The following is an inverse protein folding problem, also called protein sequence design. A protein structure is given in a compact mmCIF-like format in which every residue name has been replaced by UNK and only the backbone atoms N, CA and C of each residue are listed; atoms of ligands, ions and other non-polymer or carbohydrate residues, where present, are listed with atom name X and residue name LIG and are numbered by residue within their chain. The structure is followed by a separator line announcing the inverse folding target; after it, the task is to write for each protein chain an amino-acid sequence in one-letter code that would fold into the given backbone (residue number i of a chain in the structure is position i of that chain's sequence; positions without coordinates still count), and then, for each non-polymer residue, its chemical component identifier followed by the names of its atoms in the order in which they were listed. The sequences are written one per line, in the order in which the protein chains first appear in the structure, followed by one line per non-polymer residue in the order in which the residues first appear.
data_IF_580684731752
#
_entry.id   IF_580684731752
#
_cell.length_a   1.000
_cell.length_b   1.000
_cell.length_c   1.000
_cell.angle_alpha   90.00
_cell.angle_beta   90.00
_cell.angle_gamma   90.00
#
_symmetry.space_group_name_H-M   'P 1'
#
loop_
_entity.id
_entity.type
_entity.pdbx_description
1 polymer ?
#
# COMPACT_ATOMS: atom_id res chain seq x y z
N UNK A 1 -15.70 -62.85 -43.57
CA UNK A 1 -14.77 -62.21 -44.12
C UNK A 1 -14.94 -61.16 -44.96
N UNK A 2 -15.84 -60.21 -44.64
CA UNK A 2 -15.60 -59.26 -45.96
C UNK A 2 -14.76 -58.82 -46.84
N UNK A 3 -14.46 -59.03 -48.09
CA UNK A 3 -13.44 -58.54 -48.98
C UNK A 3 -13.21 -57.04 -48.86
N UNK A 4 -13.59 -56.15 -48.95
CA UNK A 4 -13.89 -54.62 -49.42
C UNK A 4 -12.87 -53.21 -48.61
N UNK A 5 -12.15 -54.02 -47.28
CA UNK A 5 -11.74 -52.83 -46.65
C UNK A 5 -9.65 -52.86 -46.51
N UNK A 6 -8.96 -53.05 -47.67
CA UNK A 6 -8.28 -53.01 -47.81
C UNK A 6 -7.58 -51.59 -48.87
N UNK A 7 -8.73 -50.42 -48.82
CA UNK A 7 -7.97 -49.07 -49.13
C UNK A 7 -6.53 -48.80 -48.58
N UNK A 8 -6.30 -48.95 -49.75
CA UNK A 8 -4.37 -48.68 -49.90
C UNK A 8 -4.76 -47.34 -49.57
N UNK A 9 -4.21 -47.10 -48.55
CA UNK A 9 -3.88 -45.31 -48.15
C UNK A 9 -2.63 -44.88 -48.61
N UNK A 10 -3.40 -44.14 -49.78
CA UNK A 10 -2.00 -43.59 -50.57
C UNK A 10 -0.76 -42.97 -49.46
N UNK A 11 0.35 -43.18 -49.01
CA UNK A 11 1.07 -42.89 -48.55
C UNK A 11 1.79 -41.69 -49.07
N UNK A 12 2.22 -40.58 -47.92
CA UNK A 12 1.99 -38.71 -48.08
C UNK A 12 3.41 -39.02 -48.98
N UNK A 13 3.46 -38.19 -50.44
CA UNK A 13 4.65 -37.98 -50.75
C UNK A 13 5.80 -37.65 -49.58
N UNK A 14 6.52 -38.49 -50.28
CA UNK A 14 8.10 -37.66 -49.23
C UNK A 14 8.58 -36.17 -49.32
N UNK A 15 8.40 -35.92 -48.20
CA UNK A 15 8.88 -34.40 -47.87
C UNK A 15 7.78 -33.49 -47.99
N UNK A 16 6.48 -33.80 -48.20
CA UNK A 16 5.73 -33.05 -47.70
C UNK A 16 5.06 -32.88 -46.36
N UNK A 17 4.35 -31.57 -45.64
CA UNK A 17 4.07 -31.25 -44.37
C UNK A 17 3.25 -32.64 -44.35
N UNK A 18 1.68 -33.26 -44.35
CA UNK A 18 1.83 -34.54 -44.81
C UNK A 18 2.25 -35.77 -43.92
N UNK A 19 3.43 -35.85 -44.98
CA UNK A 19 4.54 -36.89 -45.18
C UNK A 19 5.00 -37.22 -43.58
N UNK A 20 5.65 -35.94 -43.16
CA UNK A 20 6.49 -35.19 -41.89
C UNK A 20 5.37 -35.74 -40.45
N UNK A 21 3.93 -35.33 -40.55
CA UNK A 21 2.67 -35.56 -39.38
C UNK A 21 2.74 -37.00 -39.65
N UNK A 22 2.85 -37.80 -41.00
CA UNK A 22 2.57 -39.19 -41.01
C UNK A 22 3.78 -39.95 -40.24
N UNK A 23 4.89 -39.88 -40.79
CA UNK A 23 6.51 -40.08 -39.96
C UNK A 23 6.49 -39.59 -38.47
N UNK A 24 5.62 -39.12 -38.23
CA UNK A 24 5.98 -38.82 -36.54
C UNK A 24 4.45 -39.65 -35.84
N UNK A 25 3.65 -39.10 -36.55
CA UNK A 25 2.28 -39.77 -35.68
C UNK A 25 2.56 -41.86 -35.68
N UNK A 26 3.33 -42.36 -36.74
CA UNK A 26 3.36 -43.70 -36.44
C UNK A 26 4.65 -43.61 -35.53
N UNK A 27 5.08 -43.41 -34.67
CA UNK A 27 5.95 -43.27 -33.65
C UNK A 27 5.16 -42.88 -32.70
N UNK A 28 3.83 -42.73 -32.52
CA UNK A 28 2.96 -42.53 -31.23
C UNK A 28 2.15 -43.46 -30.48
N UNK A 29 1.50 -43.97 -31.72
CA UNK A 29 0.15 -45.20 -31.55
C UNK A 29 0.51 -46.70 -31.17
N UNK A 30 0.91 -46.69 -29.69
CA UNK A 30 1.50 -47.76 -29.09
C UNK A 30 0.54 -47.78 -28.19
N UNK A 31 -0.31 -47.08 -28.10
CA UNK A 31 -1.39 -47.21 -26.11
C UNK A 31 -2.46 -46.74 -26.35
N UNK A 32 -3.44 -47.00 -25.25
CA UNK A 32 -4.90 -46.63 -25.26
C UNK A 32 -5.15 -45.55 -24.89
N UNK A 33 -4.07 -45.14 -23.45
CA UNK A 33 -3.90 -43.62 -23.24
C UNK A 33 -2.99 -42.75 -23.68
N UNK A 34 -3.23 -41.39 -23.59
CA UNK A 34 -2.22 -40.60 -24.10
C UNK A 34 -1.19 -40.36 -23.11
N UNK A 35 -0.15 -40.91 -23.60
CA UNK A 35 1.34 -40.78 -22.87
C UNK A 35 1.68 -39.37 -22.83
N UNK A 36 2.49 -39.48 -21.88
CA UNK A 36 3.18 -37.56 -22.04
C UNK A 36 3.85 -37.04 -23.31
N UNK A 37 4.12 -38.07 -23.87
CA UNK A 37 4.41 -37.62 -25.16
C UNK A 37 3.02 -37.46 -26.18
N UNK A 38 1.99 -38.34 -25.91
CA UNK A 38 1.24 -38.10 -26.80
C UNK A 38 0.58 -36.13 -26.36
N UNK A 39 0.20 -36.21 -25.15
CA UNK A 39 -0.12 -34.33 -25.08
C UNK A 39 0.76 -33.62 -25.72
N UNK A 40 1.75 -33.95 -25.14
CA UNK A 40 2.89 -32.69 -26.11
C UNK A 40 2.67 -33.26 -27.45
N UNK A 41 2.48 -34.03 -27.87
CA UNK A 41 2.41 -34.06 -29.49
C UNK A 41 0.78 -33.25 -29.97
N UNK A 42 -0.31 -33.48 -29.25
CA UNK A 42 -1.22 -32.51 -29.53
C UNK A 42 -0.82 -31.20 -29.48
N UNK A 43 -0.60 -30.77 -28.59
CA UNK A 43 -0.21 -29.04 -28.68
C UNK A 43 0.92 -28.91 -29.84
N UNK A 44 1.83 -29.58 -30.09
CA UNK A 44 2.57 -29.27 -31.09
C UNK A 44 1.45 -29.13 -32.56
N UNK A 45 0.76 -29.99 -32.81
CA UNK A 45 -0.52 -30.54 -33.69
C UNK A 45 -1.43 -28.85 -33.70
N UNK A 46 -1.98 -28.83 -32.79
CA UNK A 46 -2.59 -27.24 -32.05
C UNK A 46 -2.03 -26.10 -32.53
N UNK A 47 -0.33 -25.73 -32.70
CA UNK A 47 0.50 -25.19 -32.61
C UNK A 47 0.69 -24.88 -34.41
N UNK A 48 0.65 -26.33 -35.15
CA UNK A 48 0.89 -26.46 -36.29
C UNK A 48 -0.38 -25.96 -37.09
N UNK A 49 -1.89 -26.28 -36.80
CA UNK A 49 -2.98 -25.95 -37.12
C UNK A 49 -2.91 -24.00 -37.08
N UNK A 50 -2.70 -23.90 -35.80
CA UNK A 50 -2.57 -22.31 -35.75
C UNK A 50 -2.11 -21.79 -36.58
N UNK A 51 -0.19 -22.32 -36.73
CA UNK A 51 0.49 -21.37 -37.78
C UNK A 51 -0.13 -21.85 -39.11
N UNK A 52 -0.37 -22.75 -39.41
CA UNK A 52 -1.46 -23.00 -41.29
C UNK A 52 -2.09 -22.12 -41.43
N UNK A 53 -3.37 -21.74 -40.47
CA UNK A 53 -4.30 -20.57 -40.34
C UNK A 53 -3.91 -19.50 -40.70
N UNK A 54 -3.03 -19.17 -39.99
CA UNK A 54 -2.18 -17.56 -40.42
C UNK A 54 -1.56 -17.30 -41.46
N UNK A 55 -0.80 -18.58 -42.55
CA UNK A 55 -0.15 -18.83 -43.45
C UNK A 55 1.13 -18.32 -43.41
N UNK A 56 1.70 -19.05 -42.15
CA UNK A 56 3.13 -19.20 -41.73
C UNK A 56 3.68 -20.57 -42.12
N UNK A 57 2.95 -21.21 -42.01
CA UNK A 57 3.61 -22.90 -43.01
C UNK A 57 2.56 -22.61 -44.04
N UNK A 58 2.73 -24.00 -44.79
CA UNK A 58 2.08 -24.00 -46.05
C UNK A 58 1.04 -25.17 -45.45
N UNK A 59 -0.20 -25.76 -46.46
CA UNK A 59 -1.17 -26.38 -45.92
C UNK A 59 -0.68 -27.60 -46.11
N UNK A 60 -1.50 -28.89 -45.81
CA UNK A 60 -0.80 -30.35 -46.00
C UNK A 60 -0.43 -30.85 -47.40
N UNK A 61 -1.52 -30.11 -48.20
CA UNK A 61 -0.59 -30.78 -49.57
C UNK A 61 0.13 -30.14 -50.43
N UNK A 62 0.96 -28.74 -49.82
CA UNK A 62 1.69 -28.30 -50.06
C UNK A 62 3.45 -28.46 -49.73
N UNK A 63 4.12 -28.68 -50.77
CA UNK A 63 5.86 -28.63 -50.47
C UNK A 63 5.66 -28.54 -48.75
N UNK A 64 6.72 -29.07 -48.58
CA UNK A 64 7.34 -28.83 -47.03
C UNK A 64 7.91 -27.86 -46.09
N UNK A 65 8.10 -27.31 -45.18
CA UNK A 65 7.83 -25.45 -44.75
C UNK A 65 9.64 -25.66 -45.47
N UNK A 66 9.79 -24.37 -45.88
CA UNK A 66 10.86 -24.01 -46.39
C UNK A 66 11.58 -23.04 -45.53
N UNK A 67 12.65 -22.59 -45.41
CA UNK A 67 13.20 -22.02 -44.70
C UNK A 67 12.65 -20.42 -44.25
N UNK A 68 12.02 -20.03 -45.24
CA UNK A 68 11.49 -18.62 -45.24
C UNK A 68 10.05 -18.58 -43.94
N UNK A 69 9.59 -20.30 -44.39
CA UNK A 69 8.47 -20.63 -42.90
C UNK A 69 8.85 -20.67 -41.66
N UNK A 70 9.87 -21.13 -41.73
CA UNK A 70 10.78 -21.21 -39.99
C UNK A 70 10.96 -19.86 -39.46
N UNK A 71 11.56 -19.15 -40.48
CA UNK A 71 11.96 -17.83 -40.38
C UNK A 71 10.28 -16.65 -39.62
N UNK A 72 9.43 -17.02 -40.28
CA UNK A 72 8.40 -16.15 -40.48
C UNK A 72 7.35 -16.63 -38.72
N UNK A 73 7.44 -17.80 -38.77
CA UNK A 73 7.40 -18.52 -37.38
C UNK A 73 7.79 -18.08 -36.15
N UNK A 74 9.16 -18.30 -36.21
CA UNK A 74 10.02 -17.58 -34.91
C UNK A 74 9.46 -15.85 -35.22
N UNK A 75 9.73 -15.12 -36.58
CA UNK A 75 9.77 -13.47 -36.20
C UNK A 75 8.27 -13.49 -35.48
N UNK A 76 6.83 -14.21 -35.82
CA UNK A 76 5.54 -14.20 -35.38
C UNK A 76 5.54 -14.47 -33.48
N UNK A 77 6.21 -15.34 -33.15
CA UNK A 77 6.51 -15.89 -31.54
C UNK A 77 6.90 -14.48 -31.13
N UNK A 78 7.92 -14.06 -31.91
CA UNK A 78 8.50 -13.27 -30.52
C UNK A 78 8.39 -11.73 -31.29
N UNK A 79 7.37 -11.45 -32.24
CA UNK A 79 6.49 -10.03 -32.18
C UNK A 79 5.54 -10.15 -30.99
N UNK A 80 4.70 -11.54 -31.22
CA UNK A 80 3.73 -11.67 -30.03
C UNK A 80 4.46 -11.61 -28.27
N UNK A 81 5.09 -12.40 -28.34
CA UNK A 81 6.05 -12.07 -26.91
C UNK A 81 6.05 -10.32 -26.88
N UNK A 82 6.88 -9.84 -27.61
CA UNK A 82 7.20 -8.51 -27.39
C UNK A 82 5.72 -7.78 -27.56
N UNK A 83 4.66 -7.83 -27.76
CA UNK A 83 3.20 -6.92 -27.59
C UNK A 83 2.51 -7.44 -26.47
N UNK A 84 2.95 -9.02 -25.63
CA UNK A 84 2.54 -9.00 -24.56
C UNK A 84 3.54 -8.31 -23.22
N UNK A 85 4.63 -8.24 -23.60
CA UNK A 85 5.60 -7.23 -22.70
C UNK A 85 5.76 -6.37 -22.39
N UNK A 86 5.29 -5.42 -23.83
CA UNK A 86 4.91 -3.89 -24.00
C UNK A 86 3.69 -3.87 -23.02
N UNK A 87 2.38 -4.58 -23.43
CA UNK A 87 1.05 -4.69 -22.76
C UNK A 87 1.05 -4.24 -21.40
N UNK A 88 2.19 -5.69 -20.78
CA UNK A 88 2.22 -5.68 -19.04
C UNK A 88 3.33 -4.29 -18.89
N UNK A 89 3.82 -4.25 -19.29
CA UNK A 89 4.63 -2.99 -18.84
C UNK A 89 3.80 -1.75 -18.55
N UNK A 90 3.22 -1.83 -19.70
CA UNK A 90 1.72 -0.66 -19.61
C UNK A 90 1.01 -0.52 -18.28
N UNK A 91 0.70 -1.97 -17.73
CA UNK A 91 0.01 -2.09 -17.11
C UNK A 91 0.64 -1.88 -15.41
N UNK A 92 1.97 -1.22 -15.56
CA UNK A 92 2.68 -1.13 -14.20
C UNK A 92 2.93 -2.20 -13.19
N UNK A 93 2.85 -3.56 -13.59
CA UNK A 93 2.96 -4.63 -12.03
C UNK A 93 4.13 -5.10 -12.38
N UNK A 94 5.33 -5.22 -11.93
CA UNK A 94 6.55 -5.46 -12.05
C UNK A 94 6.45 -7.44 -12.00
N UNK A 95 7.46 -7.95 -12.65
CA UNK A 95 7.23 -9.33 -13.32
C UNK A 95 7.96 -10.61 -12.26
N UNK A 96 8.06 -9.91 -10.86
CA UNK A 96 8.55 -10.13 -9.90
C UNK A 96 7.68 -11.60 -9.31
N UNK A 97 6.31 -11.67 -9.27
CA UNK A 97 5.49 -12.49 -8.89
C UNK A 97 4.11 -12.65 -9.70
N UNK A 98 3.53 -13.90 -10.39
CA UNK A 98 2.05 -13.99 -10.69
C UNK A 98 1.98 -14.64 -11.89
N UNK A 99 0.59 -14.50 -12.20
CA UNK A 99 0.41 -15.27 -13.84
C UNK A 99 0.93 -15.03 -14.85
N UNK A 100 1.63 -13.25 -15.06
CA UNK A 100 2.50 -12.84 -15.83
C UNK A 100 3.93 -13.37 -16.02
N UNK A 101 4.27 -13.96 -15.14
CA UNK A 101 5.88 -14.76 -14.51
C UNK A 101 5.02 -16.14 -15.69
N UNK A 102 4.15 -17.19 -15.45
CA UNK A 102 4.04 -17.80 -15.72
C UNK A 102 3.46 -18.21 -17.42
N UNK A 103 2.87 -16.98 -17.63
CA UNK A 103 2.82 -16.43 -19.44
C UNK A 103 4.44 -16.25 -20.00
N UNK A 104 5.00 -15.67 -19.11
CA UNK A 104 6.66 -15.77 -20.16
C UNK A 104 7.28 -17.23 -19.73
N UNK A 105 7.24 -18.05 -19.01
CA UNK A 105 7.73 -19.24 -19.01
C UNK A 105 7.10 -19.87 -19.80
N UNK A 106 5.97 -19.31 -19.83
CA UNK A 106 4.95 -20.63 -20.97
C UNK A 106 5.78 -20.43 -22.80
N UNK A 107 5.50 -19.15 -22.67
CA UNK A 107 6.40 -18.29 -23.83
C UNK A 107 8.29 -18.58 -24.30
N UNK A 108 8.94 -18.47 -23.28
CA UNK A 108 10.43 -19.15 -23.38
C UNK A 108 10.28 -20.51 -23.87
N UNK A 109 9.26 -21.63 -23.01
CA UNK A 109 8.94 -22.95 -23.09
C UNK A 109 8.40 -23.40 -24.64
N UNK A 110 7.83 -22.18 -24.59
CA UNK A 110 7.48 -22.53 -26.66
C UNK A 110 8.08 -21.98 -27.97
N UNK A 111 8.91 -21.36 -27.39
CA UNK A 111 10.38 -20.84 -27.88
C UNK A 111 11.28 -21.89 -28.02
N UNK A 112 11.64 -22.45 -26.93
CA UNK A 112 12.50 -24.09 -26.90
C UNK A 112 11.80 -24.85 -27.45
N UNK A 113 11.05 -24.95 -28.09
CA UNK A 113 9.48 -26.01 -28.44
C UNK A 113 9.69 -26.06 -29.97
N UNK A 114 9.71 -24.54 -30.79
CA UNK A 114 9.61 -24.24 -31.80
C UNK A 114 11.26 -24.37 -32.66
N UNK A 115 12.36 -24.16 -31.81
CA UNK A 115 13.72 -24.35 -31.76
C UNK A 115 13.87 -25.73 -31.98
N UNK A 116 13.55 -26.70 -30.90
CA UNK A 116 13.87 -28.23 -31.29
C UNK A 116 13.01 -29.06 -32.42
N UNK A 117 11.86 -27.96 -32.66
CA UNK A 117 10.63 -28.58 -33.68
C UNK A 117 11.88 -28.27 -35.18
N UNK A 118 12.18 -26.81 -35.32
CA UNK A 118 12.77 -26.91 -36.56
C UNK A 118 14.36 -27.60 -36.74
N UNK A 119 14.78 -27.89 -35.50
CA UNK A 119 15.87 -28.54 -35.19
C UNK A 119 15.73 -29.69 -35.63
N UNK A 120 14.35 -30.83 -35.46
CA UNK A 120 14.19 -31.86 -35.70
C UNK A 120 13.67 -32.36 -37.24
N UNK A 121 13.26 -31.43 -37.71
CA UNK A 121 12.80 -30.97 -39.42
C UNK A 121 14.20 -31.04 -40.21
N UNK A 122 15.62 -29.87 -39.63
CA UNK A 122 16.08 -30.14 -40.36
C UNK A 122 16.84 -31.24 -40.15
N UNK A 123 17.29 -32.11 -38.98
CA UNK A 123 18.05 -33.48 -39.15
C UNK A 123 16.67 -34.72 -39.99
N UNK A 124 15.44 -34.67 -40.01
CA UNK A 124 14.91 -35.13 -40.44
C UNK A 124 14.65 -35.60 -42.32
N UNK A 125 14.85 -34.34 -42.98
CA UNK A 125 14.99 -34.03 -43.82
C UNK A 125 16.66 -34.36 -44.77
N UNK A 126 17.38 -34.49 -43.84
CA UNK A 126 18.81 -34.40 -44.53
C UNK A 126 19.05 -36.04 -44.92
N UNK A 127 18.08 -36.98 -44.57
CA UNK A 127 18.42 -38.42 -45.25
C UNK A 127 19.44 -39.02 -44.37
N UNK A 128 18.67 -40.29 -43.72
CA UNK A 128 19.41 -41.34 -42.87
C UNK A 128 19.69 -42.16 -44.56
N UNK A 129 19.87 -41.79 -45.98
CA UNK A 129 20.30 -42.36 -47.03
C UNK A 129 21.76 -42.36 -47.34
N UNK A 130 22.57 -41.63 -46.86
CA UNK A 130 24.14 -41.57 -47.08
C UNK A 130 25.46 -42.09 -45.96
N UNK A 131 25.36 -42.67 -45.18
CA UNK A 131 26.76 -43.11 -43.97
C UNK A 131 25.95 -44.21 -42.90
N UNK A 132 25.56 -45.20 -43.32
CA UNK A 132 26.26 -45.96 -42.29
C UNK A 132 26.91 -47.04 -43.02
N UNK A 133 28.49 -46.76 -42.86
CA UNK A 133 29.64 -47.30 -43.21
C UNK A 133 30.00 -48.14 -41.75
N UNK A 134 29.69 -49.20 -41.86
CA UNK A 134 30.53 -50.61 -40.76
C UNK A 134 32.16 -50.17 -40.45
N UNK A 135 32.54 -49.52 -39.69
CA UNK A 135 33.64 -49.90 -39.11
C UNK A 135 34.07 -50.93 -39.52
N UNK A 136 35.10 -50.99 -40.37
CA UNK A 136 36.08 -52.31 -39.93
C UNK A 136 37.00 -52.57 -38.90
N UNK A 137 37.58 -54.16 -39.17
CA UNK A 137 37.98 -54.13 -37.75
C UNK A 137 39.25 -53.52 -38.03
N UNK A 138 40.12 -52.84 -38.74
CA UNK A 138 41.43 -52.81 -38.71
C UNK A 138 41.65 -51.76 -38.09
N UNK A 139 40.72 -50.35 -38.06
CA UNK A 139 40.69 -49.39 -37.49
C UNK A 139 40.68 -48.99 -36.01
N UNK A 140 40.73 -50.30 -35.00
CA UNK A 140 40.97 -50.61 -33.89
C UNK A 140 42.04 -50.02 -32.67
N UNK A 141 43.18 -50.28 -32.87
CA UNK A 141 44.76 -50.00 -33.08
C UNK A 141 44.41 -48.05 -32.97
N UNK A 142 44.35 -47.54 -33.93
CA UNK A 142 44.57 -46.06 -34.16
C UNK A 142 43.15 -45.21 -33.18
N UNK A 143 42.10 -45.97 -32.68
CA UNK A 143 41.09 -45.52 -32.03
C UNK A 143 41.33 -45.63 -30.18
N UNK A 144 42.30 -46.78 -30.26
CA UNK A 144 42.65 -47.12 -28.67
C UNK A 144 44.00 -45.90 -28.31
N UNK A 145 45.00 -45.84 -29.23
CA UNK A 145 45.28 -44.47 -29.17
C UNK A 145 45.15 -43.06 -28.84
N UNK A 146 43.99 -42.91 -29.97
CA UNK A 146 42.97 -41.98 -29.71
C UNK A 146 42.23 -41.72 -28.13
N UNK A 147 42.03 -42.96 -27.87
CA UNK A 147 41.18 -43.11 -26.36
C UNK A 147 42.09 -42.86 -25.34
N UNK A 148 43.13 -42.93 -25.39
CA UNK A 148 44.44 -42.79 -24.12
C UNK A 148 44.93 -41.40 -24.48
N UNK A 149 45.16 -40.45 -25.63
CA UNK A 149 44.79 -39.63 -25.94
C UNK A 149 43.98 -38.60 -25.23
N UNK A 150 42.90 -39.17 -25.17
CA UNK A 150 41.29 -38.26 -24.55
C UNK A 150 41.36 -38.46 -23.10
N UNK A 151 42.08 -39.56 -22.74
CA UNK A 151 41.74 -39.66 -21.71
C UNK A 151 42.80 -38.81 -20.25
N UNK A 152 44.03 -39.00 -21.32
CA UNK A 152 45.15 -37.95 -20.41
C UNK A 152 44.89 -36.43 -20.67
N UNK A 153 44.30 -36.28 -21.94
CA UNK A 153 43.78 -34.61 -21.91
C UNK A 153 42.79 -34.31 -20.80
N UNK A 154 41.69 -35.10 -20.72
CA UNK A 154 40.53 -35.11 -19.89
C UNK A 154 41.17 -34.92 -18.13
N UNK A 155 41.94 -36.39 -17.79
CA UNK A 155 42.33 -36.13 -16.87
C UNK A 155 43.47 -34.63 -16.44
N UNK A 156 43.92 -34.15 -17.37
CA UNK A 156 44.50 -33.00 -17.02
C UNK A 156 43.39 -31.37 -16.46
N UNK A 157 42.44 -31.64 -17.21
CA UNK A 157 41.28 -30.60 -17.34
C UNK A 157 40.67 -30.91 -15.90
N UNK A 158 40.16 -32.08 -15.92
CA UNK A 158 39.93 -32.21 -14.23
C UNK A 158 40.52 -32.02 -12.86
N UNK A 159 41.67 -32.14 -13.54
CA UNK A 159 42.60 -31.96 -12.43
C UNK A 159 42.99 -30.19 -12.24
N UNK A 160 42.99 -29.18 -13.21
CA UNK A 160 42.73 -28.08 -13.19
C UNK A 160 41.61 -27.47 -12.70
N UNK A 161 40.32 -28.19 -13.44
CA UNK A 161 39.17 -27.85 -12.90
C UNK A 161 38.61 -28.05 -11.04
N UNK A 162 39.37 -29.53 -10.32
CA UNK A 162 39.44 -29.34 -9.10
C UNK A 162 40.10 -28.42 -8.37
N UNK A 163 41.79 -27.78 -8.99
CA UNK A 163 42.06 -26.99 -8.17
C UNK A 163 40.97 -25.73 -8.42
N UNK A 164 40.64 -25.35 -9.12
CA UNK A 164 39.92 -23.97 -9.40
C UNK A 164 38.52 -24.09 -8.58
N UNK A 165 38.04 -25.14 -8.04
CA UNK A 165 37.08 -25.22 -7.84
C UNK A 165 37.55 -24.89 -5.92
N UNK A 166 38.45 -25.94 -5.77
CA UNK A 166 39.18 -25.46 -4.04
C UNK A 166 39.14 -24.08 -3.80
N UNK A 167 39.80 -23.12 -5.13
CA UNK A 167 39.93 -21.84 -5.00
C UNK A 167 38.68 -20.88 -4.88
N UNK A 168 37.39 -21.22 -5.08
CA UNK A 168 36.89 -20.76 -5.00
C UNK A 168 36.01 -21.33 -3.52
N UNK A 169 35.61 -22.47 -3.31
CA UNK A 169 35.39 -22.66 -2.08
C UNK A 169 36.29 -21.95 -0.67
N UNK A 170 37.79 -21.86 -1.19
CA UNK A 170 38.15 -20.82 -0.25
C UNK A 170 38.10 -19.23 -0.02
N UNK A 171 37.63 -18.76 -0.86
CA UNK A 171 37.16 -17.63 -1.75
C UNK A 171 35.68 -17.46 -0.70
N UNK A 172 34.94 -18.46 -1.23
CA UNK A 172 33.15 -18.47 -0.24
C UNK A 172 33.22 -18.26 0.96
N UNK A 173 33.95 -19.18 1.35
CA UNK A 173 34.38 -19.17 3.37
C UNK A 173 35.00 -17.66 3.64
N UNK A 174 35.96 -17.30 3.03
CA UNK A 174 36.03 -15.59 3.52
C UNK A 174 34.95 -14.46 2.96
N UNK A 175 34.22 -14.90 2.35
CA UNK A 175 33.37 -14.14 1.80
C UNK A 175 31.74 -14.14 2.85
N UNK A 176 31.82 -15.78 3.63
CA UNK A 176 30.57 -16.03 4.97
C UNK A 176 31.47 -15.55 6.25
N UNK A 177 32.79 -15.85 6.08
CA UNK A 177 33.12 -14.82 7.06
C UNK A 177 32.96 -13.08 7.71
N UNK A 178 33.32 -12.37 6.19
CA UNK A 178 32.93 -11.31 6.30
C UNK A 178 31.49 -10.72 6.46
N UNK A 179 30.68 -11.06 5.82
CA UNK A 179 29.29 -11.74 6.13
C UNK A 179 28.33 -11.81 7.35
N UNK A 180 29.29 -12.50 8.24
CA UNK A 180 29.35 -12.98 10.03
C UNK A 180 29.83 -11.74 10.56
N UNK A 181 30.69 -10.87 10.47
CA UNK A 181 31.07 -9.68 10.87
C UNK A 181 30.05 -8.82 10.79
N UNK A 182 29.66 -8.43 9.00
CA UNK A 182 29.52 -7.37 8.96
C UNK A 182 27.44 -7.92 9.72
N UNK A 183 27.16 -8.59 9.92
CA UNK A 183 25.45 -8.73 11.04
C UNK A 183 26.41 -8.69 12.18
N UNK A 184 27.30 -9.28 12.87
CA UNK A 184 27.32 -9.06 14.26
C UNK A 184 27.54 -6.84 14.57
N UNK A 185 28.42 -6.30 13.33
CA UNK A 185 28.30 -4.95 13.69
C UNK A 185 26.70 -4.36 13.37
N UNK A 186 25.98 -4.78 12.62
CA UNK A 186 24.68 -4.08 12.76
C UNK A 186 23.90 -4.76 13.47
N UNK A 187 23.98 -6.00 14.12
CA UNK A 187 23.45 -5.62 15.29
C UNK A 187 23.57 -5.44 16.56
N UNK A 188 25.06 -4.75 16.80
CA UNK A 188 25.49 -3.89 17.71
C UNK A 188 25.13 -2.67 17.48
N UNK A 189 25.21 -2.34 16.38
CA UNK A 189 24.75 -0.63 15.82
C UNK A 189 23.38 -0.14 16.76
N UNK A 190 22.48 -2.12 16.13
CA UNK A 190 20.96 -1.90 16.46
C UNK A 190 20.27 -1.89 17.75
N UNK A 191 21.37 -2.72 18.77
CA UNK A 191 21.54 -2.52 19.77
C UNK A 191 21.92 -1.00 20.38
N UNK A 192 22.63 -0.35 20.12
CA UNK A 192 23.26 0.90 20.82
C UNK A 192 22.27 1.76 20.72
N UNK A 193 21.76 2.17 19.42
CA UNK A 193 20.60 2.85 18.81
C UNK A 193 18.99 2.62 20.03
N UNK A 194 18.82 1.35 19.92
CA UNK A 194 17.54 1.08 20.82
C UNK A 194 17.84 1.88 22.70
N UNK A 195 19.36 1.46 22.98
CA UNK A 195 19.13 1.82 24.20
C UNK A 195 19.36 3.55 24.06
N UNK A 196 20.17 4.23 23.02
CA UNK A 196 20.03 5.49 22.88
C UNK A 196 18.75 5.78 23.29
N UNK A 197 17.86 5.48 22.30
CA UNK A 197 16.34 5.91 22.05
C UNK A 197 15.62 5.74 23.63
N UNK A 198 16.31 4.34 24.40
CA UNK A 198 15.55 4.54 25.43
C UNK A 198 15.75 5.40 26.39
N UNK A 199 17.01 5.80 26.11
CA UNK A 199 17.68 6.87 27.39
C UNK A 199 17.39 8.41 26.85
N UNK A 200 16.59 8.54 25.75
CA UNK A 200 16.49 9.73 25.08
C UNK A 200 14.49 9.77 25.98
N UNK A 201 13.77 8.80 25.89
CA UNK A 201 12.68 8.15 26.22
C UNK A 201 12.45 8.87 27.49
N UNK A 202 13.59 8.07 28.34
CA UNK A 202 13.43 8.17 30.05
C UNK A 202 13.86 9.74 30.33
N UNK A 203 15.23 10.32 29.80
CA UNK A 203 14.91 12.17 30.00
C UNK A 203 14.01 12.67 29.55
N UNK A 204 12.99 12.32 28.53
CA UNK A 204 11.71 12.88 27.76
C UNK A 204 10.88 13.04 29.05
N UNK A 205 10.76 11.34 29.65
CA UNK A 205 9.90 11.29 30.67
C UNK A 205 10.33 12.23 31.53
N UNK A 206 11.15 12.58 32.36
CA UNK A 206 11.84 13.06 33.26
C UNK A 206 11.26 14.65 33.30
N UNK A 207 11.42 15.24 31.90
CA UNK A 207 11.33 16.54 32.02
C UNK A 207 9.79 17.02 31.70
N UNK A 208 8.93 15.44 31.17
CA UNK A 208 7.61 15.45 31.70
C UNK A 208 6.70 15.55 33.05
N UNK A 209 7.26 14.88 33.66
CA UNK A 209 7.07 15.37 35.40
C UNK A 209 7.50 16.33 35.95
N UNK A 210 8.43 16.64 35.45
CA UNK A 210 9.00 18.22 36.19
C UNK A 210 8.01 19.14 35.74
N UNK A 211 7.68 19.42 34.27
CA UNK A 211 6.24 20.41 33.73
C UNK A 211 5.51 20.02 34.50
N UNK A 212 4.71 18.46 34.60
CA UNK A 212 3.45 18.32 35.54
C UNK A 212 3.77 19.05 36.98
N UNK A 213 4.39 18.45 37.81
CA UNK A 213 4.92 19.43 38.88
C UNK A 213 4.53 20.78 39.26
N UNK A 214 5.26 21.58 37.82
CA UNK A 214 5.28 23.41 37.82
C UNK A 214 4.27 23.17 37.51
N UNK A 215 3.20 22.74 36.91
CA UNK A 215 1.62 22.67 36.83
C UNK A 215 0.45 22.86 37.38
N UNK A 216 0.92 22.01 38.49
CA UNK A 216 0.66 21.43 39.24
C UNK A 216 0.73 22.97 40.46
N UNK A 217 1.69 23.14 40.70
CA UNK A 217 2.09 24.32 41.72
C UNK A 217 1.84 25.64 40.94
N UNK A 218 1.52 25.69 39.99
CA UNK A 218 0.82 27.04 39.60
C UNK A 218 -0.68 27.03 39.95
N UNK A 219 -1.58 25.93 39.64
CA UNK A 219 -2.68 25.71 39.89
C UNK A 219 -2.91 26.00 41.26
N UNK A 220 -2.39 25.70 42.22
CA UNK A 220 -2.02 26.01 43.62
C UNK A 220 -2.41 27.50 43.79
N UNK A 221 -1.58 28.30 43.22
CA UNK A 221 -0.94 29.68 43.16
C UNK A 221 -2.26 29.77 43.12
N UNK A 222 -3.12 29.76 41.65
CA UNK A 222 -4.37 30.35 41.32
C UNK A 222 -5.47 30.43 41.87
N UNK A 223 -5.61 28.91 42.29
CA UNK A 223 -6.35 28.64 43.79
C UNK A 223 -6.79 29.51 44.58
N UNK A 224 -5.27 29.56 45.04
CA UNK A 224 -5.12 30.55 46.34
C UNK A 224 -5.34 32.25 45.90
N UNK A 225 -4.95 32.66 44.89
CA UNK A 225 -5.71 33.92 44.15
C UNK A 225 -6.85 34.41 44.11
N UNK A 226 -7.76 32.97 43.55
CA UNK A 226 -9.00 33.12 43.96
C UNK A 226 -9.83 33.12 44.73
N UNK A 227 -9.48 32.18 46.41
CA UNK A 227 -9.52 32.63 47.70
C UNK A 227 -9.34 33.53 48.13
N UNK A 228 -8.57 34.20 47.95
CA UNK A 228 -8.38 35.61 48.27
C UNK A 228 -8.82 36.86 47.76
N UNK A 229 -9.36 36.49 46.46
CA UNK A 229 -10.12 37.71 45.35
C UNK A 229 -11.89 37.19 45.94
N UNK A 230 -12.09 35.57 46.56
CA UNK A 230 -13.42 35.57 47.18
C UNK A 230 -13.71 36.14 48.52
N UNK A 231 -12.58 36.37 49.17
CA UNK A 231 -12.54 37.27 50.64
C UNK A 231 -12.88 38.24 50.45
N UNK A 232 -12.02 39.25 49.31
CA UNK A 232 -12.31 40.33 48.94
C UNK A 232 -13.56 41.18 48.76
N UNK A 233 -14.05 40.13 47.81
CA UNK A 233 -15.49 40.26 47.19
C UNK A 233 -16.60 39.85 48.61
N UNK A 234 -16.45 39.06 49.71
CA UNK A 234 -17.35 39.00 50.70
C UNK A 234 -17.12 40.29 51.46
N UNK A 235 -15.87 40.58 51.54
CA UNK A 235 -15.96 42.14 52.42
C UNK A 235 -16.37 43.16 51.40
N UNK A 236 -16.08 43.54 50.45
CA UNK A 236 -17.40 44.74 49.90
C UNK A 236 -18.34 44.41 50.28
N UNK A 237 -19.15 42.89 50.14
CA UNK A 237 -20.44 42.35 49.97
C UNK A 237 -21.22 42.94 51.28
N UNK A 238 -20.24 42.78 52.55
CA UNK A 238 -20.43 43.23 54.06
C UNK A 238 -20.42 45.24 54.40
N UNK A 239 -19.18 45.39 53.48
CA UNK A 239 -19.35 46.79 53.77
C UNK A 239 -20.43 47.63 53.27
N UNK A 240 -21.09 47.18 51.94
CA UNK A 240 -22.57 47.16 51.19
C UNK A 240 -23.81 46.74 52.46
N UNK A 241 -23.82 45.77 52.94
CA UNK A 241 -24.79 45.34 53.88
C UNK A 241 -24.79 46.42 55.33
N UNK A 242 -23.35 46.87 55.60
CA UNK A 242 -23.51 48.03 56.65
C UNK A 242 -23.76 49.24 56.10
N UNK A 243 -23.22 49.53 54.74
CA UNK A 243 -24.13 51.27 54.29
C UNK A 243 -25.64 51.31 54.06
N UNK A 244 -25.96 50.04 53.75
CA UNK A 244 -28.03 49.94 53.44
C UNK A 244 -28.35 49.92 55.39
N UNK A 245 -27.55 49.14 55.98
CA UNK A 245 -27.92 49.26 57.56
C UNK A 245 -28.26 51.15 58.06
N UNK A 246 -26.72 51.03 58.08
CA UNK A 246 -26.29 53.06 58.40
C UNK A 246 -27.54 53.72 57.84
N UNK A 247 -28.17 53.42 56.27
CA UNK A 247 -29.10 54.15 55.99
C UNK A 247 -30.49 54.19 56.42
N UNK A 248 -30.75 52.53 56.78
CA UNK A 248 -31.93 52.81 57.34
C UNK A 248 -31.80 52.90 58.83
N UNK A 249 -31.34 53.52 59.79
CA UNK A 249 -31.12 53.74 60.86
C UNK A 249 -31.11 54.93 60.68
N UNK A 250 -30.71 55.97 60.36
CA UNK A 250 -31.06 57.14 59.74
C UNK A 250 -32.05 57.86 59.08
N UNK A 251 -32.66 56.88 58.13
CA UNK A 251 -34.02 57.07 57.93
C UNK A 251 -35.08 56.84 58.93
N UNK A 252 -34.98 55.95 59.76
CA UNK A 252 -35.91 55.52 61.00
C UNK A 252 -36.13 56.82 62.07
N UNK A 253 -34.35 57.11 62.25
CA UNK A 253 -34.61 58.26 62.83
C UNK A 253 -35.14 59.19 62.33
N UNK A 254 -35.33 59.57 61.15
CA UNK A 254 -35.78 60.66 60.64
C UNK A 254 -37.00 60.43 60.16
N UNK A 255 -37.91 59.45 60.20
CA UNK A 255 -39.43 58.78 60.54
C UNK A 255 -39.81 59.14 61.73
N UNK A 256 -39.19 58.73 62.84
CA UNK A 256 -39.13 59.32 64.62
C UNK A 256 -39.27 60.85 64.76
N UNK A 257 -38.56 61.70 64.19
CA UNK A 257 -38.84 62.93 64.67
C UNK A 257 -39.73 63.61 63.49
N UNK A 258 -40.22 63.25 62.32
CA UNK A 258 -41.19 63.15 61.78
C UNK A 258 -42.52 63.21 62.54
N UNK A 259 -42.34 61.96 63.37
CA UNK A 259 -43.90 61.50 63.73
C UNK A 259 -43.91 62.45 65.52
N UNK A 260 -42.67 62.43 65.86
CA UNK A 260 -42.66 63.53 66.83
C UNK A 260 -43.27 65.10 66.66
N UNK A 261 -42.75 65.79 65.79
CA UNK A 261 -43.23 66.77 65.10
C UNK A 261 -44.58 66.66 64.94
N UNK A 262 -45.11 66.15 64.29
CA UNK A 262 -46.45 65.71 63.75
C UNK A 262 -47.28 65.25 65.23
N UNK A 263 -47.08 64.29 66.11
CA UNK A 263 -47.49 64.60 67.39
C UNK A 263 -47.79 66.14 68.21
N UNK A 264 -46.36 66.76 68.22
CA UNK A 264 -46.40 67.93 68.67
C UNK A 264 -47.57 69.07 68.00
N UNK A 265 -47.45 68.79 66.57
CA UNK A 265 -48.49 69.78 66.11
C UNK A 265 -50.18 69.36 66.41
N UNK A 266 -49.93 68.27 66.62
CA UNK A 266 -50.86 67.91 67.02
C UNK A 266 -51.92 68.22 68.18
N UNK A 267 -50.64 68.30 68.87
CA UNK A 267 -51.08 68.81 70.77
C UNK A 267 -51.07 69.91 70.60
N UNK A 268 -50.61 70.88 69.72
CA UNK A 268 -51.12 72.50 69.61
C UNK A 268 -52.47 72.56 68.98
N UNK A 269 -52.62 71.91 68.14
CA UNK A 269 -54.37 72.01 67.26
C UNK A 269 -55.22 71.43 68.01
N UNK A 270 -55.17 70.87 69.26
CA UNK A 270 -55.97 69.92 70.13
C UNK A 270 -56.34 71.17 70.83
N UNK A 271 -55.29 72.56 70.92
CA UNK A 271 -55.96 73.57 72.22
C UNK A 271 -56.36 74.66 71.48
N UNK A 272 -57.13 74.58 70.24
CA UNK A 272 -57.23 75.59 69.20
C UNK A 272 -58.51 75.37 68.56
N UNK A 273 -58.98 75.11 69.13
CA UNK A 273 -60.40 74.21 68.52
C UNK A 273 -61.91 75.57 69.20
N UNK A 274 -61.89 76.35 69.75
CA UNK A 274 -62.90 77.05 69.86
C UNK A 274 -62.51 78.58 68.86
N UNK A 275 -63.76 78.91 68.25
CA UNK A 275 -63.33 80.19 66.70
C UNK A 275 -62.66 79.48 65.91
N UNK A 276 -63.18 79.06 64.80
CA UNK A 276 -64.14 80.18 63.10
C UNK A 276 -64.77 79.11 62.78
N UNK A 277 -65.75 79.83 62.53
CA UNK A 277 -66.90 79.35 60.81
C UNK A 277 -66.31 80.17 59.92
N UNK A 278 -66.42 79.57 58.71
CA UNK A 278 -66.56 80.44 56.90
C UNK A 278 -65.62 79.51 56.41
N UNK A 279 -65.94 79.01 55.74
CA UNK A 279 -66.97 79.67 54.05
C UNK A 279 -65.73 79.74 53.00
N UNK A 280 -66.13 78.94 51.81
CA UNK A 280 -65.82 78.70 50.42
C UNK A 280 -64.35 78.17 50.18
N UNK A 281 -64.26 77.43 48.94
CA UNK A 281 -65.00 77.35 47.65
C UNK A 281 -64.10 76.52 47.27
N UNK A 282 -64.65 75.79 46.35
CA UNK A 282 -64.51 75.17 44.76
C UNK A 282 -63.25 75.38 43.95
N UNK A 283 -63.26 74.87 43.24
CA UNK A 283 -61.91 75.20 42.18
C UNK A 283 -60.47 74.33 41.92
N UNK A 284 -59.87 73.91 40.94
CA UNK A 284 -60.16 73.65 39.71
C UNK A 284 -58.52 72.85 39.35
N UNK A 285 -58.38 71.81 39.29
CA UNK A 285 -58.27 72.00 37.52
C UNK A 285 -56.56 72.22 37.02
N UNK A 286 -55.99 71.42 36.02
CA UNK A 286 -54.18 71.17 35.58
C UNK A 286 -53.99 70.60 36.55
N UNK A 287 -53.39 69.50 35.74
CA UNK A 287 -52.64 69.17 34.52
C UNK A 287 -51.19 69.17 34.37
N UNK A 288 -50.32 68.20 34.32
CA UNK A 288 -49.15 68.72 33.56
C UNK A 288 -48.78 67.27 33.15
N UNK A 289 -49.04 66.68 32.18
CA UNK A 289 -48.37 65.66 30.95
C UNK A 289 -46.79 66.64 31.02
N UNK A 290 -45.66 65.67 31.08
CA UNK A 290 -44.57 65.45 30.59
C UNK A 290 -43.96 63.95 30.16
N UNK A 291 -44.55 64.32 28.72
CA UNK A 291 -44.01 63.10 27.54
C UNK A 291 -42.19 62.81 27.06
N UNK A 292 -42.43 62.10 26.28
CA UNK A 292 -41.19 61.46 26.00
C UNK A 292 -39.60 61.27 26.22
N UNK A 293 -38.77 60.44 25.13
CA UNK A 293 -39.31 59.07 24.65
C UNK A 293 -37.73 58.03 24.42
N UNK A 294 -37.86 57.35 23.75
CA UNK A 294 -36.45 57.29 23.06
C UNK A 294 -35.80 55.89 23.81
N UNK A 295 -36.18 54.26 22.85
CA UNK A 295 -35.49 53.98 21.70
C UNK A 295 -34.61 52.52 22.50
N UNK A 296 -34.75 51.41 22.07
CA UNK A 296 -33.71 50.42 21.89
C UNK A 296 -32.52 50.73 21.35
N UNK A 297 -31.18 49.97 21.38
CA UNK A 297 -31.00 49.04 20.36
C UNK A 297 -30.93 47.78 20.28
N UNK A 298 -31.42 46.55 20.09
CA UNK A 298 -31.33 45.06 19.86
C UNK A 298 -29.55 44.91 19.24
N UNK A 299 -28.56 44.60 19.96
CA UNK A 299 -27.28 44.35 19.69
C UNK A 299 -27.75 42.85 19.14
N UNK A 300 -27.36 42.18 17.73
CA UNK A 300 -27.02 41.23 17.07
C UNK A 300 -25.38 40.98 16.62
N UNK A 301 -24.86 39.97 16.95
CA UNK A 301 -23.46 39.86 15.96
C UNK A 301 -22.62 39.19 17.26
N UNK A 302 -21.43 38.35 17.30
CA UNK A 302 -21.34 37.57 15.94
C UNK A 302 -21.15 35.96 16.26
N UNK A 303 -20.77 35.32 15.38
CA UNK A 303 -20.52 34.04 15.00
C UNK A 303 -18.86 34.11 14.88
N UNK A 304 -17.71 33.81 15.47
CA UNK A 304 -16.37 32.83 15.24
C UNK A 304 -15.68 32.96 16.61
N UNK A 305 -15.39 31.43 16.32
CA UNK A 305 -14.19 31.20 16.17
C UNK A 305 -14.21 29.41 16.69
N UNK A 306 -13.87 28.63 15.54
CA UNK A 306 -13.02 27.24 15.76
C UNK A 306 -12.07 27.32 16.06
N UNK A 307 -11.67 26.42 17.17
CA UNK A 307 -10.43 26.19 17.34
C UNK A 307 -10.42 24.83 17.17
N UNK A 308 -9.88 24.13 15.80
CA UNK A 308 -8.91 23.15 15.68
C UNK A 308 -7.61 23.03 16.37
N UNK A 309 -6.75 22.31 16.76
CA UNK A 309 -5.71 21.95 17.73
C UNK A 309 -4.61 22.02 15.98
N UNK A 310 -3.44 22.11 16.13
CA UNK A 310 -2.30 21.73 15.18
C UNK A 310 -2.02 20.43 15.82
N UNK A 311 -2.09 19.46 14.59
CA UNK A 311 -0.92 18.56 14.62
C UNK A 311 0.20 19.10 14.86
N UNK A 312 0.95 18.52 15.23
CA UNK A 312 2.79 18.36 15.19
C UNK A 312 3.08 17.14 16.41
#
# INVERSE_FOLDING_TARGET
MSPEDTKLRALPVPGTTADIKARVNTWSDAGTVPTKRQKKWNQIEELFKQWQTRGLIPADDQPGPTEAHRKAVVEYENAEYLQQEKAWIKAGQPPRYGPAKNAMKKAEKRKVMVANLILYLKYTSQGLTNSLHVVAAEDMPVMEELGRKIEAELGRRQEELDKRQEELDRRLEELDRRMEELDRRMEAELIRGMEERRKADEAHNDIIEEKRKAVEAHNDIIAERQREEDKYQQLLAERRQEDVRFQDTMADRQRREQEEQITQRKRRTNYSTDYSNGQGDENDDSGNEQHYPGTCPKTKRTKTSAHTPPCH
#
